data_IF_042179577948
#
_entry.id   IF_042179577948
#
_cell.length_a   1.000
_cell.length_b   1.000
_cell.length_c   1.000
_cell.angle_alpha   90.00
_cell.angle_beta   90.00
_cell.angle_gamma   90.00
#
_symmetry.space_group_name_H-M   'P 1'
#
loop_
_entity.id
_entity.type
_entity.pdbx_description
1 polymer ?
#
# COMPACT_ATOMS: atom_id res chain seq x y z
N UNK A 1 -8.36 -31.55 14.16
CA UNK A 1 -8.08 -31.09 15.36
C UNK A 1 -9.09 -29.72 15.74
N UNK A 2 -10.62 -29.72 15.75
CA UNK A 2 -11.36 -29.14 16.28
C UNK A 2 -10.70 -28.49 17.44
N UNK A 3 -10.15 -27.54 17.54
CA UNK A 3 -9.71 -26.33 18.62
C UNK A 3 -11.38 -26.72 20.00
N UNK A 4 -10.61 -27.05 20.56
CA UNK A 4 -11.72 -27.11 21.56
C UNK A 4 -12.47 -26.54 22.54
N UNK A 5 -14.03 -26.12 22.39
CA UNK A 5 -14.41 -25.14 22.91
C UNK A 5 -14.68 -25.40 24.29
N UNK A 6 -14.26 -24.66 25.03
CA UNK A 6 -13.90 -24.14 26.23
C UNK A 6 -15.68 -23.85 26.86
N UNK A 7 -16.24 -24.21 27.69
CA UNK A 7 -17.53 -24.05 28.29
C UNK A 7 -17.80 -22.63 28.22
N UNK A 8 -18.46 -21.36 27.42
CA UNK A 8 -18.92 -20.18 27.79
C UNK A 8 -17.90 -19.25 27.18
N UNK A 9 -16.48 -19.59 25.75
CA UNK A 9 -15.67 -19.13 25.35
C UNK A 9 -15.64 -19.55 23.88
N UNK A 10 -16.16 -18.46 23.14
CA UNK A 10 -16.06 -18.74 21.69
C UNK A 10 -14.63 -17.73 20.87
N UNK A 11 -13.74 -19.09 20.41
CA UNK A 11 -12.63 -17.99 19.49
C UNK A 11 -12.93 -17.78 18.06
N UNK A 12 -13.13 -16.08 17.95
CA UNK A 12 -13.30 -16.06 16.35
C UNK A 12 -12.39 -16.52 15.19
N UNK A 13 -13.19 -16.87 14.28
CA UNK A 13 -12.16 -17.86 13.58
C UNK A 13 -12.36 -17.52 11.79
N UNK A 14 -11.79 -17.84 11.18
CA UNK A 14 -11.61 -16.76 9.51
C UNK A 14 -13.02 -17.59 9.27
N UNK A 15 -13.74 -16.91 7.64
CA UNK A 15 -14.98 -17.55 7.17
C UNK A 15 -14.93 -18.91 6.60
N UNK A 16 -13.73 -18.84 6.08
CA UNK A 16 -13.24 -19.84 5.36
C UNK A 16 -11.94 -20.81 5.62
N UNK A 17 -12.03 -22.14 5.36
CA UNK A 17 -10.40 -22.80 5.95
C UNK A 17 -9.66 -23.22 4.46
N UNK A 18 -8.36 -23.21 4.52
CA UNK A 18 -7.79 -24.02 3.56
C UNK A 18 -8.80 -25.64 3.09
N UNK A 19 -9.14 -25.66 1.91
CA UNK A 19 -9.83 -26.64 1.58
C UNK A 19 -11.31 -26.15 1.51
N UNK A 20 -11.83 -25.68 1.97
CA UNK A 20 -12.95 -25.14 1.73
C UNK A 20 -13.52 -24.63 0.58
N UNK A 21 -14.57 -24.55 -0.25
CA UNK A 21 -15.04 -23.60 -1.27
C UNK A 21 -15.63 -21.98 -0.65
N UNK A 22 -14.90 -20.77 -0.91
CA UNK A 22 -15.23 -19.63 -0.40
C UNK A 22 -16.96 -19.26 -1.08
N UNK A 23 -17.46 -18.99 -0.38
CA UNK A 23 -18.47 -18.45 -0.41
C UNK A 23 -18.87 -17.44 0.13
N UNK A 24 -19.03 -16.03 -0.23
CA UNK A 24 -19.11 -14.93 -0.23
C UNK A 24 -20.70 -14.68 -0.33
N UNK A 25 -21.69 -15.45 -0.42
CA UNK A 25 -22.99 -15.46 -1.05
C UNK A 25 -23.37 -14.60 -2.21
N UNK A 26 -22.61 -14.31 -3.00
CA UNK A 26 -22.86 -13.41 -4.34
C UNK A 26 -22.38 -12.30 -4.34
N UNK A 27 -23.20 -10.79 -4.86
CA UNK A 27 -22.80 -10.04 -4.85
C UNK A 27 -23.01 -8.99 -4.00
N UNK A 28 -21.92 -7.56 -3.64
CA UNK A 28 -22.65 -7.21 -2.19
C UNK A 28 -24.42 -6.61 -2.69
N UNK A 29 -25.21 -6.49 -0.92
CA UNK A 29 -25.75 -5.96 -0.98
C UNK A 29 -26.00 -4.68 -1.11
N UNK A 30 -25.25 -3.48 -1.23
CA UNK A 30 -25.35 -2.46 -1.55
C UNK A 30 -25.06 -2.33 -2.86
N UNK A 31 -26.04 -1.38 -3.15
CA UNK A 31 -25.54 -0.84 -5.07
C UNK A 31 -25.72 0.43 -4.83
N UNK A 32 -24.63 0.62 -5.57
CA UNK A 32 -24.32 1.83 -6.38
C UNK A 32 -25.53 3.37 -6.02
N UNK A 33 -25.79 4.41 -5.62
CA UNK A 33 -26.51 5.33 -5.43
C UNK A 33 -27.51 5.24 -4.24
N UNK A 34 -27.16 4.01 -3.01
CA UNK A 34 -27.72 3.57 -1.71
C UNK A 34 -27.49 4.70 -1.09
N UNK A 35 -26.48 5.17 -1.01
CA UNK A 35 -25.76 6.23 0.08
C UNK A 35 -26.04 7.68 -0.87
N UNK A 36 -26.61 8.78 -0.63
CA UNK A 36 -26.18 9.73 -0.51
C UNK A 36 -25.01 10.43 -0.02
N UNK A 37 -24.72 11.72 -1.20
CA UNK A 37 -23.40 12.27 -0.81
C UNK A 37 -23.72 13.58 -0.40
N UNK A 38 -23.05 13.76 0.75
CA UNK A 38 -23.16 14.91 2.03
C UNK A 38 -21.78 15.96 1.13
N UNK A 39 -22.48 17.19 1.14
CA UNK A 39 -21.76 18.53 0.66
C UNK A 39 -20.46 18.53 1.98
N UNK A 40 -19.46 18.30 1.25
CA UNK A 40 -18.11 18.30 1.97
C UNK A 40 -17.54 19.27 3.08
N UNK A 41 -18.40 20.37 3.22
CA UNK A 41 -18.33 21.68 3.43
C UNK A 41 -18.64 21.95 5.32
N UNK A 42 -20.50 21.13 4.84
CA UNK A 42 -21.22 21.29 5.72
C UNK A 42 -21.59 19.96 6.51
N UNK A 43 -21.31 19.17 5.30
CA UNK A 43 -21.46 17.66 6.59
C UNK A 43 -20.96 17.32 8.13
N UNK A 44 -21.37 17.34 8.53
CA UNK A 44 -21.29 16.60 10.21
C UNK A 44 -20.70 15.68 10.16
N UNK A 45 -20.76 14.85 11.42
CA UNK A 45 -19.96 13.26 11.82
C UNK A 45 -21.14 13.15 11.82
N UNK A 46 -22.04 12.97 12.77
CA UNK A 46 -23.43 12.54 12.85
C UNK A 46 -23.94 12.26 12.10
N UNK A 47 -23.63 12.89 10.63
CA UNK A 47 -24.46 12.23 9.32
C UNK A 47 -23.60 11.48 8.88
N UNK A 48 -22.83 11.19 9.14
CA UNK A 48 -22.08 10.00 8.39
C UNK A 48 -22.17 8.79 8.87
N UNK A 49 -22.91 8.17 10.11
CA UNK A 49 -23.06 7.23 10.35
C UNK A 49 -23.32 6.14 9.30
N UNK A 50 -24.28 5.97 8.67
CA UNK A 50 -24.83 5.06 7.35
C UNK A 50 -23.97 5.23 6.73
N UNK A 51 -23.13 6.11 6.58
CA UNK A 51 -21.44 5.87 5.46
C UNK A 51 -20.96 5.14 6.15
N UNK A 52 -20.40 4.92 7.15
CA UNK A 52 -19.58 4.40 8.05
C UNK A 52 -19.84 2.97 8.01
N UNK A 53 -21.46 2.39 8.34
CA UNK A 53 -21.84 1.21 8.62
C UNK A 53 -22.48 0.67 6.75
N UNK A 54 -22.55 1.07 5.39
CA UNK A 54 -22.91 0.97 4.57
C UNK A 54 -21.46 0.83 3.64
N UNK A 55 -22.17 1.25 2.16
CA UNK A 55 -20.98 0.78 1.46
C UNK A 55 -20.79 1.75 0.30
N UNK A 56 -20.22 2.72 0.16
CA UNK A 56 -19.88 3.44 -1.35
C UNK A 56 -19.46 3.16 -2.48
N UNK A 57 -20.06 2.84 -3.24
CA UNK A 57 -19.98 2.29 -4.60
C UNK A 57 -20.33 3.20 -6.25
N UNK A 58 -19.91 3.25 -6.81
CA UNK A 58 -19.78 4.10 -8.65
C UNK A 58 -20.27 2.88 -9.48
N UNK A 59 -19.50 1.76 -9.03
CA UNK A 59 -19.61 0.81 -10.54
C UNK A 59 -20.61 -0.35 -10.21
N UNK A 60 -21.56 -0.58 -10.64
CA UNK A 60 -22.64 -1.61 -10.29
C UNK A 60 -22.13 -2.99 -10.82
N UNK A 61 -22.87 -4.39 -10.67
CA UNK A 61 -22.39 -5.11 -10.76
C UNK A 61 -22.22 -5.74 -12.89
N UNK A 62 -23.21 -4.56 -13.64
CA UNK A 62 -23.42 -4.40 -14.53
C UNK A 62 -22.31 -3.17 -14.92
N UNK A 63 -21.42 -3.23 -14.82
CA UNK A 63 -20.63 -2.39 -15.39
C UNK A 63 -20.59 -0.78 -15.63
N UNK A 64 -21.63 -0.40 -15.00
CA UNK A 64 -22.23 1.03 -15.21
C UNK A 64 -21.53 1.72 -13.72
N UNK A 65 -21.47 3.02 -14.43
CA UNK A 65 -21.10 4.40 -13.10
C UNK A 65 -22.76 4.36 -12.89
N UNK A 66 -22.78 4.88 -11.47
CA UNK A 66 -23.89 5.58 -11.12
C UNK A 66 -24.15 5.77 -9.61
N UNK A 67 -25.06 6.98 -9.68
CA UNK A 67 -25.60 7.75 -7.93
C UNK A 67 -24.69 8.89 -7.83
N UNK A 68 -24.62 9.24 -6.32
CA UNK A 68 -24.18 10.51 -6.57
C UNK A 68 -22.88 10.36 -5.79
N UNK A 69 -22.71 9.68 -5.98
CA UNK A 69 -20.88 9.58 -5.89
C UNK A 69 -20.19 9.39 -7.32
N UNK A 70 -20.73 9.54 -8.25
CA UNK A 70 -20.14 8.61 -9.25
C UNK A 70 -19.15 10.25 -9.52
N UNK A 71 -17.80 10.63 -10.02
CA UNK A 71 -17.52 11.56 -10.15
C UNK A 71 -17.57 12.10 -11.95
N UNK A 72 -18.38 11.70 -12.54
CA UNK A 72 -18.34 11.66 -13.56
C UNK A 72 -17.05 12.01 -14.80
N UNK A 73 -15.61 11.40 -14.36
CA UNK A 73 -14.41 11.03 -15.07
C UNK A 73 -14.59 10.76 -16.63
N UNK A 74 -13.65 12.04 -17.48
CA UNK A 74 -13.47 11.58 -18.84
C UNK A 74 -13.39 10.59 -18.95
N UNK A 75 -13.32 9.99 -20.10
CA UNK A 75 -12.21 8.59 -21.06
C UNK A 75 -10.88 8.81 -20.48
N UNK A 76 -10.29 9.86 -20.98
CA UNK A 76 -9.32 10.20 -20.90
C UNK A 76 -8.50 9.36 -19.27
N UNK A 77 -8.64 10.39 -18.39
CA UNK A 77 -9.02 10.60 -16.82
C UNK A 77 -9.25 8.45 -16.77
N UNK A 78 -10.17 7.84 -17.40
CA UNK A 78 -10.76 6.69 -16.76
C UNK A 78 -9.74 5.83 -17.39
N UNK A 79 -8.90 5.90 -19.01
CA UNK A 79 -7.61 5.00 -19.69
C UNK A 79 -6.56 5.52 -18.71
N UNK A 80 -6.36 6.59 -18.25
CA UNK A 80 -4.95 7.00 -16.93
C UNK A 80 -4.89 6.05 -16.34
N UNK A 81 -5.86 5.49 -15.34
CA UNK A 81 -6.25 5.29 -14.35
C UNK A 81 -6.27 3.29 -14.43
N UNK A 82 -6.86 3.06 -15.42
CA UNK A 82 -6.42 1.77 -16.32
C UNK A 82 -4.95 1.65 -16.43
N UNK A 83 -4.70 2.59 -17.25
CA UNK A 83 -3.03 2.03 -17.44
C UNK A 83 -1.90 2.22 -16.34
N UNK A 84 -2.50 2.90 -15.30
CA UNK A 84 -1.52 3.15 -14.14
C UNK A 84 -1.60 1.48 -13.20
N UNK A 85 -3.03 1.07 -13.06
CA UNK A 85 -3.22 -0.16 -12.52
C UNK A 85 -2.88 -1.40 -13.33
N UNK A 86 -3.00 -1.81 -14.60
CA UNK A 86 -2.25 -2.40 -15.46
C UNK A 86 -0.44 -1.93 -15.20
N UNK A 87 -0.07 -1.01 -15.13
CA UNK A 87 1.08 -1.00 -15.32
C UNK A 87 2.23 -1.41 -13.47
N UNK A 88 1.20 -0.93 -12.58
CA UNK A 88 1.14 -1.49 -11.10
C UNK A 88 1.60 -3.28 -11.25
N UNK A 89 0.58 -4.00 -12.30
CA UNK A 89 0.64 -5.81 -12.10
C UNK A 89 1.59 -5.98 -12.63
N UNK A 90 2.03 -5.59 -13.79
CA UNK A 90 2.89 -6.31 -15.06
C UNK A 90 4.60 -6.08 -13.97
N UNK A 91 4.61 -4.48 -13.54
CA UNK A 91 5.56 -4.44 -12.92
C UNK A 91 5.71 -5.23 -11.47
N UNK A 92 4.63 -5.46 -10.55
CA UNK A 92 4.78 -6.53 -9.67
C UNK A 92 4.97 -8.06 -9.91
N UNK A 93 4.12 -8.40 -10.91
CA UNK A 93 5.20 -9.59 -12.04
C UNK A 93 6.25 -9.52 -12.04
N UNK A 94 6.71 -8.60 -12.77
CA UNK A 94 8.14 -8.54 -12.83
C UNK A 94 8.92 -8.55 -11.89
N UNK A 95 8.82 -8.08 -10.59
CA UNK A 95 9.47 -8.39 -9.37
C UNK A 95 9.26 -9.63 -8.74
N UNK A 96 8.44 -10.14 -8.47
CA UNK A 96 7.89 -11.83 -8.09
C UNK A 96 8.80 -12.24 -8.86
N UNK A 97 8.70 -12.73 -10.16
CA UNK A 97 10.16 -12.99 -11.18
C UNK A 97 11.32 -13.14 -11.05
N UNK A 98 11.72 -12.04 -10.73
CA UNK A 98 13.38 -11.25 -10.24
C UNK A 98 13.63 -11.94 -8.87
N UNK A 99 12.75 -11.81 -7.83
CA UNK A 99 12.94 -12.46 -6.64
C UNK A 99 12.92 -13.80 -6.63
N UNK A 100 12.01 -15.07 -7.64
CA UNK A 100 12.16 -16.17 -7.51
C UNK A 100 13.22 -16.89 -8.54
N UNK A 101 14.02 -15.80 -9.00
CA UNK A 101 15.24 -16.14 -9.91
C UNK A 101 16.49 -15.30 -9.07
N UNK A 102 16.49 -15.08 -7.64
CA UNK A 102 17.61 -14.79 -6.60
C UNK A 102 18.03 -13.43 -6.95
N UNK A 103 17.30 -12.13 -7.77
CA UNK A 103 17.99 -11.09 -8.28
C UNK A 103 17.74 -9.63 -7.03
N UNK A 104 16.71 -10.47 -6.60
CA UNK A 104 16.26 -9.87 -5.07
C UNK A 104 15.74 -10.78 -3.78
N UNK A 105 15.99 -10.14 -2.98
CA UNK A 105 15.37 -10.99 -1.48
C UNK A 105 14.04 -11.14 -1.25
N UNK A 106 13.23 -10.03 -1.38
CA UNK A 106 12.41 -10.03 -0.77
C UNK A 106 11.45 -8.82 -1.66
N UNK A 107 9.89 -9.33 -2.00
CA UNK A 107 8.91 -8.55 -2.55
C UNK A 107 7.43 -8.54 -1.70
N UNK A 108 6.62 -7.65 -1.95
CA UNK A 108 5.25 -7.61 -1.68
C UNK A 108 4.57 -6.95 -2.52
N UNK A 109 3.43 -7.44 -3.75
CA UNK A 109 2.88 -6.72 -4.42
C UNK A 109 1.34 -6.77 -4.16
N UNK A 110 0.81 -5.57 -4.65
CA UNK A 110 -0.59 -5.37 -4.55
C UNK A 110 -2.00 -5.29 -5.33
N UNK A 111 -1.62 -6.64 -5.87
CA UNK A 111 -2.66 -7.78 -6.01
C UNK A 111 -3.43 -7.84 -5.95
N UNK A 112 -5.07 -7.54 -6.53
CA UNK A 112 -6.33 -7.38 -5.69
C UNK A 112 -6.22 -5.55 -5.08
N UNK A 113 -5.55 -4.73 -4.59
CA UNK A 113 -5.50 -3.79 -4.22
C UNK A 113 -5.09 -2.48 -5.01
N UNK A 114 -4.93 -2.65 -6.52
CA UNK A 114 -3.87 -1.60 -7.25
C UNK A 114 -4.69 -0.20 -7.45
N UNK A 115 -6.42 -0.48 -7.14
CA UNK A 115 -7.11 0.88 -7.35
C UNK A 115 -6.84 1.79 -6.27
N UNK A 116 -6.37 1.44 -4.81
CA UNK A 116 -6.54 2.29 -3.80
C UNK A 116 -5.77 2.90 -3.68
N UNK A 117 -4.08 2.74 -4.26
CA UNK A 117 -3.42 3.80 -3.80
C UNK A 117 -3.54 5.02 -5.35
N UNK A 118 -3.36 4.02 -6.59
CA UNK A 118 -4.05 4.96 -7.79
C UNK A 118 -5.06 5.86 -8.01
N UNK A 119 -6.07 5.25 -7.53
CA UNK A 119 -7.51 6.01 -7.91
C UNK A 119 -7.44 7.57 -6.31
N UNK A 120 -7.16 7.02 -5.26
CA UNK A 120 -6.91 8.21 -4.64
C UNK A 120 -5.59 9.36 -4.40
N UNK A 121 -4.36 9.03 -4.87
CA UNK A 121 -3.26 9.94 -5.39
C UNK A 121 -3.95 10.44 -6.41
N UNK A 122 -4.89 9.96 -7.60
CA UNK A 122 -5.16 10.60 -8.70
C UNK A 122 -6.10 11.76 -8.27
N UNK A 123 -7.04 11.46 -7.63
CA UNK A 123 -7.60 12.30 -6.84
C UNK A 123 -6.83 13.61 -5.82
N UNK A 124 -5.68 13.66 -5.72
CA UNK A 124 -5.35 14.85 -5.14
C UNK A 124 -3.93 15.64 -5.71
N UNK A 125 -3.88 16.74 -5.28
CA UNK A 125 -2.72 17.86 -5.75
C UNK A 125 -1.40 17.42 -6.00
N UNK A 126 -0.09 17.87 -6.86
CA UNK A 126 0.70 16.93 -6.29
C UNK A 126 1.97 17.60 -5.49
N UNK A 127 1.06 18.68 -4.91
CA UNK A 127 1.68 19.02 -3.36
C UNK A 127 1.13 18.51 -2.35
N UNK A 128 0.23 17.53 -2.65
CA UNK A 128 -0.33 16.96 -1.36
C UNK A 128 1.15 16.00 -1.07
N UNK A 129 0.93 15.50 0.33
CA UNK A 129 2.04 14.39 0.94
C UNK A 129 0.86 13.24 1.23
N UNK A 130 2.05 12.04 0.73
CA UNK A 130 1.87 11.03 0.83
C UNK A 130 2.46 10.03 1.91
N UNK A 131 2.05 9.40 2.80
CA UNK A 131 2.25 8.65 3.73
C UNK A 131 1.58 7.41 3.88
N UNK A 132 2.62 6.43 2.73
CA UNK A 132 1.85 4.91 2.46
C UNK A 132 2.40 3.98 3.55
N UNK A 133 1.83 3.17 3.18
CA UNK A 133 2.75 1.77 3.90
C UNK A 133 3.45 1.01 2.78
N UNK A 134 3.87 -0.31 2.66
CA UNK A 134 4.72 -1.13 2.08
C UNK A 134 3.75 -1.56 0.46
N UNK A 135 2.20 -1.61 0.84
CA UNK A 135 1.18 -1.88 -0.09
C UNK A 135 0.65 -1.21 -1.18
N UNK A 136 1.08 0.76 -1.00
CA UNK A 136 1.11 1.83 -2.11
C UNK A 136 2.14 2.07 -3.01
N UNK A 137 2.53 1.31 -3.74
CA UNK A 137 3.91 2.04 -4.61
C UNK A 137 3.25 2.11 -5.81
N UNK A 138 2.01 1.93 -5.97
CA UNK A 138 1.23 2.38 -6.80
C UNK A 138 1.32 4.62 -7.31
N UNK A 139 0.86 4.61 -5.85
CA UNK A 139 0.71 6.48 -5.91
C UNK A 139 2.20 6.57 -6.79
N UNK A 140 3.68 6.34 -6.55
CA UNK A 140 4.95 6.87 -7.36
C UNK A 140 4.51 6.77 -8.70
N UNK A 141 4.04 5.60 -9.13
CA UNK A 141 3.40 5.91 -10.64
C UNK A 141 2.50 7.30 -11.29
N UNK A 142 1.65 7.31 -10.24
CA UNK A 142 0.95 8.08 -10.33
C UNK A 142 1.70 9.78 -10.26
N UNK A 143 2.35 10.01 -9.25
CA UNK A 143 3.93 11.31 -8.61
C UNK A 143 4.84 10.93 -10.09
N UNK A 144 4.81 10.04 -10.93
CA UNK A 144 5.45 10.14 -12.07
C UNK A 144 7.03 9.49 -11.56
N UNK A 145 7.48 8.52 -11.01
CA UNK A 145 8.31 8.05 -10.30
C UNK A 145 8.89 6.85 -11.66
N UNK A 146 10.04 6.95 -11.84
CA UNK A 146 11.09 6.03 -12.53
C UNK A 146 11.07 4.80 -12.50
N UNK A 147 10.56 3.77 -13.37
CA UNK A 147 10.69 2.29 -12.99
C UNK A 147 11.95 1.56 -12.82
N UNK A 148 13.08 1.97 -13.10
CA UNK A 148 14.61 2.09 -13.02
C UNK A 148 15.09 1.83 -11.31
N UNK A 149 14.71 3.35 -11.55
CA UNK A 149 14.70 3.89 -9.22
C UNK A 149 14.02 2.87 -8.81
N UNK A 150 12.73 2.53 -8.97
CA UNK A 150 12.21 1.42 -7.93
C UNK A 150 12.80 0.44 -8.23
N UNK A 151 13.35 -0.26 -9.06
CA UNK A 151 13.96 -1.89 -9.50
C UNK A 151 15.09 -1.38 -8.23
N UNK A 152 16.13 -0.32 -8.85
CA UNK A 152 17.32 -0.55 -8.46
C UNK A 152 16.91 -0.45 -6.59
N UNK A 153 16.22 0.14 -6.25
CA UNK A 153 15.89 0.39 -4.74
C UNK A 153 15.79 -1.22 -4.12
N UNK A 154 15.14 -1.81 -5.07
CA UNK A 154 14.33 -3.17 -4.77
C UNK A 154 15.61 -3.97 -5.05
N UNK A 155 16.40 -3.54 -5.25
CA UNK A 155 17.47 -4.65 -5.97
C UNK A 155 18.95 -4.03 -4.64
N UNK A 156 18.79 -2.46 -3.87
CA UNK A 156 19.92 -1.92 -3.11
C UNK A 156 21.33 -2.08 -3.86
N UNK A 157 21.06 -1.61 -5.33
CA UNK A 157 22.25 -1.43 -5.71
C UNK A 157 22.96 -0.20 -5.90
N UNK A 158 23.87 -0.30 -6.71
CA UNK A 158 24.74 1.32 -6.82
C UNK A 158 23.87 2.43 -6.63
N UNK A 159 22.84 2.21 -7.74
CA UNK A 159 22.13 3.54 -8.00
C UNK A 159 20.60 3.52 -7.31
N UNK A 160 20.55 2.26 -5.92
CA UNK A 160 19.76 2.79 -5.18
C UNK A 160 19.82 4.45 -4.42
N UNK A 161 19.09 5.25 -4.41
CA UNK A 161 19.14 6.21 -4.04
C UNK A 161 19.41 6.43 -2.17
N UNK A 162 19.02 4.94 -1.41
CA UNK A 162 18.65 5.31 0.19
C UNK A 162 20.20 4.10 -0.12
N UNK A 163 21.02 3.55 -0.85
CA UNK A 163 22.07 2.82 -0.93
C UNK A 163 21.81 1.54 0.21
N UNK A 164 20.80 0.72 -0.40
CA UNK A 164 20.51 -0.41 0.01
C UNK A 164 20.02 -0.35 2.14
N UNK A 165 19.59 0.77 2.69
CA UNK A 165 19.40 1.08 3.98
C UNK A 165 17.64 0.55 4.25
N UNK A 166 17.15 -0.07 3.25
CA UNK A 166 16.12 0.17 3.33
C UNK A 166 15.76 -1.51 2.85
N UNK A 167 14.80 -2.09 3.33
CA UNK A 167 14.23 -3.56 2.69
C UNK A 167 13.77 -3.18 1.38
N UNK A 168 13.46 -4.08 0.54
CA UNK A 168 12.51 -3.99 -1.15
C UNK A 168 11.03 -2.91 -0.59
N UNK A 169 10.56 -2.77 -1.24
CA UNK A 169 9.02 -2.21 -1.83
C UNK A 169 9.50 -1.13 -0.05
N UNK A 170 10.32 -0.74 0.24
CA UNK A 170 10.18 0.30 1.60
C UNK A 170 10.70 1.60 0.84
N UNK A 171 10.48 2.03 0.11
CA UNK A 171 10.54 3.13 -0.96
C UNK A 171 10.57 4.75 -0.31
N UNK A 172 11.15 5.40 -0.84
CA UNK A 172 10.89 7.13 -0.39
C UNK A 172 11.30 7.42 -1.94
N UNK A 173 10.82 8.91 -2.28
CA UNK A 173 10.53 9.53 -3.55
C UNK A 173 10.06 10.87 -3.13
N UNK A 174 11.13 11.66 -2.55
CA UNK A 174 11.00 13.30 -2.36
C UNK A 174 10.47 14.01 -3.04
N UNK A 175 10.65 13.81 -4.33
CA UNK A 175 10.23 14.71 -5.93
C UNK A 175 8.29 14.44 -6.02
N UNK A 176 7.90 13.21 -5.59
CA UNK A 176 6.38 13.05 -5.68
C UNK A 176 6.08 13.03 -3.93
N UNK A 177 6.33 13.87 -3.12
CA UNK A 177 6.44 14.35 -1.48
C UNK A 177 5.88 12.63 -1.28
N UNK A 178 6.46 11.73 -1.41
CA UNK A 178 5.88 10.22 -0.84
C UNK A 178 6.95 9.67 0.08
N UNK A 179 6.50 10.12 1.27
CA UNK A 179 7.44 9.52 2.04
C UNK A 179 7.96 8.61 2.68
N UNK A 180 9.10 7.81 3.29
CA UNK A 180 10.19 6.51 3.43
C UNK A 180 8.44 5.79 3.74
N UNK A 181 8.97 4.46 3.38
CA UNK A 181 7.87 3.46 4.23
C UNK A 181 8.53 2.92 5.53
N UNK A 182 8.36 2.89 6.31
CA UNK A 182 8.54 2.08 7.64
C UNK A 182 8.57 0.44 7.55
N UNK A 183 9.13 -0.28 7.96
CA UNK A 183 8.79 -1.77 8.33
C UNK A 183 7.79 -1.68 9.64
N UNK A 184 8.29 -1.25 10.86
CA UNK A 184 7.56 -1.22 11.70
C UNK A 184 5.77 -0.40 11.47
N UNK A 185 4.94 -1.18 11.65
CA UNK A 185 3.71 -0.66 11.30
C UNK A 185 2.80 0.04 12.20
N UNK A 186 2.42 0.87 11.12
CA UNK A 186 1.46 2.16 11.47
C UNK A 186 2.53 3.32 11.91
N UNK A 187 3.46 3.57 12.04
CA UNK A 187 4.03 4.51 12.61
C UNK A 187 4.16 5.99 11.38
N UNK A 188 4.04 5.34 10.30
CA UNK A 188 3.56 6.66 9.41
C UNK A 188 2.50 7.56 9.84
N UNK A 189 1.37 6.74 10.33
CA UNK A 189 -0.61 7.86 10.63
C UNK A 189 0.07 8.54 11.58
N UNK A 190 0.32 8.33 12.95
CA UNK A 190 0.84 9.87 13.72
C UNK A 190 1.78 10.59 13.09
N UNK A 191 3.19 10.23 12.11
CA UNK A 191 3.83 10.95 11.54
C UNK A 191 2.77 12.50 10.19
N UNK A 192 1.97 10.88 9.76
CA UNK A 192 1.19 12.12 8.72
C UNK A 192 0.50 13.29 9.41
N UNK A 193 -0.15 13.00 10.26
CA UNK A 193 -1.05 13.58 11.47
C UNK A 193 -0.37 14.75 11.63
N UNK A 194 1.11 14.52 12.46
CA UNK A 194 1.91 15.81 12.45
C UNK A 194 2.54 16.79 11.36
N UNK A 195 3.06 15.80 10.50
CA UNK A 195 3.09 16.91 9.13
C UNK A 195 1.65 17.76 8.47
N UNK A 196 0.30 17.60 8.37
CA UNK A 196 -0.25 17.98 8.41
C UNK A 196 -0.88 18.99 9.65
N UNK A 197 -0.61 18.89 10.72
CA UNK A 197 -0.56 19.73 11.91
C UNK A 197 0.36 21.03 11.31
N UNK A 198 1.81 20.60 10.57
CA UNK A 198 2.39 21.43 10.46
C UNK A 198 1.83 22.37 9.16
N UNK A 199 1.68 21.80 8.01
CA UNK A 199 0.84 22.58 7.05
C UNK A 199 -0.20 23.28 7.04
N UNK A 200 -0.91 23.31 8.09
CA UNK A 200 -2.13 23.95 8.76
C UNK A 200 -1.57 24.94 9.68
N UNK A 201 -0.22 24.69 10.85
CA UNK A 201 0.52 26.10 11.36
C UNK A 201 0.98 26.96 10.41
N UNK A 202 1.45 26.39 8.97
CA UNK A 202 2.56 27.27 8.32
C UNK A 202 1.20 28.11 7.21
N UNK A 203 -0.13 27.79 7.28
CA UNK A 203 -0.86 28.28 6.14
C UNK A 203 -0.55 28.18 5.06
N UNK A 204 -0.01 26.56 4.71
CA UNK A 204 -0.02 26.36 3.17
C UNK A 204 -1.04 25.21 2.61
N UNK A 205 -1.84 25.46 1.25
CA UNK A 205 -2.47 24.48 0.77
C UNK A 205 -1.88 23.21 0.32
N UNK A 206 -1.93 22.21 1.65
CA UNK A 206 -2.06 21.01 1.68
C UNK A 206 -2.46 19.59 2.15
N UNK A 207 -3.05 18.87 1.43
CA UNK A 207 -3.46 17.89 2.54
C UNK A 207 -2.52 16.60 2.58
N UNK A 208 -2.43 15.92 3.70
CA UNK A 208 -1.77 14.63 3.76
C UNK A 208 -2.80 13.29 3.78
N UNK A 209 -2.05 12.63 2.67
CA UNK A 209 -3.27 11.55 2.98
C UNK A 209 -2.32 10.26 3.78
N UNK A 210 -2.97 9.40 4.51
CA UNK A 210 -2.28 8.17 4.56
C UNK A 210 -2.88 6.41 4.58
N UNK A 211 -2.12 5.99 4.39
CA UNK A 211 -2.82 4.23 5.13
C UNK A 211 -2.46 3.63 5.67
N UNK A 212 -3.11 2.73 6.34
CA UNK A 212 -2.58 1.57 6.89
C UNK A 212 -3.26 0.48 6.75
N UNK A 213 -3.04 -1.29 7.12
CA UNK A 213 -3.41 -2.20 7.36
C UNK A 213 -4.72 -1.97 8.37
N UNK A 214 -5.59 -3.22 7.79
CA UNK A 214 -6.64 -3.56 9.55
C UNK A 214 -5.98 -4.40 10.36
N UNK A 215 -5.14 -5.29 10.26
CA UNK A 215 -4.53 -5.64 11.61
C UNK A 215 -3.40 -4.53 11.66
N UNK A 216 -2.83 -3.09 11.46
CA UNK A 216 -1.88 -2.69 11.82
C UNK A 216 -2.97 -1.25 12.64
N UNK A 217 -4.23 -1.78 12.22
CA UNK A 217 -5.22 -0.99 13.30
C UNK A 217 -5.70 -1.32 14.60
N UNK A 218 -4.45 -2.40 15.16
CA UNK A 218 -4.50 -2.97 16.46
C UNK A 218 -3.36 -2.14 17.11
N UNK A 219 -2.53 -1.37 16.46
CA UNK A 219 -1.33 -0.72 16.66
C UNK A 219 -1.61 0.49 17.70
N UNK A 220 -0.83 0.84 18.81
CA UNK A 220 -1.27 2.37 19.30
C UNK A 220 -1.23 3.88 18.52
N UNK A 221 -0.41 3.73 17.68
CA UNK A 221 0.08 4.75 16.76
C UNK A 221 -1.46 5.29 16.17
N UNK A 222 -2.03 4.47 15.14
CA UNK A 222 -3.60 4.75 15.09
C UNK A 222 -4.41 5.06 16.02
N UNK A 223 -4.41 4.70 16.80
CA UNK A 223 -5.53 5.52 18.15
C UNK A 223 -5.09 7.01 18.73
N UNK A 224 -3.41 6.80 18.71
CA UNK A 224 -3.01 8.24 18.89
C UNK A 224 -3.13 9.44 17.61
N UNK A 225 -2.94 8.85 16.42
CA UNK A 225 -3.27 9.36 15.48
C UNK A 225 -4.34 10.38 15.25
N UNK A 226 -5.49 9.36 15.70
CA UNK A 226 -7.14 9.76 15.53
C UNK A 226 -7.35 10.72 16.19
N UNK A 227 -6.83 10.31 17.91
CA UNK A 227 -7.05 11.54 18.51
C UNK A 227 -6.52 13.27 18.30
N UNK A 228 -5.15 12.98 17.74
CA UNK A 228 -4.51 14.01 17.56
C UNK A 228 -5.15 14.87 16.44
N UNK A 229 -5.65 14.14 15.61
CA UNK A 229 -6.11 14.66 14.22
C UNK A 229 -7.62 15.30 14.78
N UNK A 230 -8.17 14.50 16.09
CA UNK A 230 -9.87 15.21 15.98
C UNK A 230 -9.53 16.34 16.75
N UNK A 231 -8.56 16.53 17.88
CA UNK A 231 -8.36 17.87 18.59
C UNK A 231 -7.43 18.41 17.60
N UNK A 232 -6.90 18.82 16.51
CA UNK A 232 -6.51 19.74 15.98
C UNK A 232 -6.78 19.97 14.85
N UNK A 233 -7.82 18.94 14.06
CA UNK A 233 -8.56 18.80 12.79
C UNK A 233 -7.28 19.80 11.86
N UNK A 234 -6.26 18.30 11.34
CA UNK A 234 -5.36 19.55 10.79
C UNK A 234 -5.79 18.23 9.40
N UNK A 235 -5.48 19.12 8.13
CA UNK A 235 -6.06 18.68 6.70
C UNK A 235 -5.52 17.26 6.30
N UNK A 236 -6.36 16.30 7.04
CA UNK A 236 -6.00 14.59 6.62
C UNK A 236 -6.85 13.66 5.94
N UNK A 237 -6.51 12.73 5.49
CA UNK A 237 -7.39 11.50 4.63
C UNK A 237 -6.38 10.60 5.51
N UNK A 238 -7.29 10.00 6.29
CA UNK A 238 -7.15 8.35 7.32
C UNK A 238 -7.78 7.70 6.94
N UNK A 239 -6.53 6.18 5.74
CA UNK A 239 -7.58 5.33 5.45
C UNK A 239 -7.12 3.84 5.88
N UNK A 240 -7.93 3.01 6.30
CA UNK A 240 -7.83 1.79 6.86
C UNK A 240 -8.02 0.98 5.72
N UNK A 241 -6.78 0.15 5.02
CA UNK A 241 -7.14 -1.12 3.89
C UNK A 241 -7.05 -1.52 4.73
N UNK A 242 -8.85 -2.48 4.58
CA UNK A 242 -9.16 -3.66 4.59
C UNK A 242 -9.23 -4.44 3.82
N UNK A 243 -8.48 -5.07 3.71
CA UNK A 243 -7.85 -6.40 2.35
C UNK A 243 -8.50 -7.96 3.07
N UNK A 244 -8.70 -7.67 4.49
CA UNK A 244 -9.44 -9.25 5.05
C UNK A 244 -8.51 -10.05 5.92
N UNK A 245 -6.97 -9.57 5.61
CA UNK A 245 -5.77 -10.62 6.08
C UNK A 245 -4.94 -10.11 6.30
N UNK A 246 -4.31 -9.85 7.42
CA UNK A 246 -2.98 -9.43 8.10
C UNK A 246 -2.00 -10.68 8.49
N UNK A 247 -1.14 -11.15 7.42
CA UNK A 247 -0.72 -11.95 6.98
C UNK A 247 -1.43 -13.21 7.04
N UNK A 248 -1.60 -14.00 7.80
CA UNK A 248 -2.49 -15.52 8.32
C UNK A 248 -3.16 -14.67 9.24
N UNK A 249 -3.91 -13.84 9.67
CA UNK A 249 -4.91 -13.63 10.62
C UNK A 249 -6.08 -12.57 9.89
N UNK A 250 -7.35 -13.45 9.99
CA UNK A 250 -8.37 -13.16 9.16
C UNK A 250 -9.06 -11.88 10.11
N UNK A 251 -9.19 -10.57 9.68
CA UNK A 251 -9.68 -9.58 10.70
C UNK A 251 -11.06 -10.09 11.67
N UNK A 252 -11.67 -11.21 11.24
CA UNK A 252 -12.39 -11.44 12.29
C UNK A 252 -11.79 -12.04 13.62
N UNK A 253 -10.30 -12.27 13.32
CA UNK A 253 -9.59 -12.50 14.54
C UNK A 253 -8.92 -11.10 15.29
N UNK A 254 -9.34 -10.29 14.33
CA UNK A 254 -8.19 -8.81 14.97
C UNK A 254 -8.74 -7.94 15.33
N UNK A 255 -10.15 -7.97 15.04
CA UNK A 255 -11.33 -7.17 15.93
C UNK A 255 -13.00 -7.45 16.17
N UNK A 256 -13.35 -7.40 16.92
CA UNK A 256 -14.47 -7.62 17.55
C UNK A 256 -15.49 -6.37 17.32
N UNK A 257 -14.90 -5.47 16.18
CA UNK A 257 -16.05 -4.18 15.71
C UNK A 257 -16.61 -4.59 14.37
N UNK A 258 -17.75 -4.56 13.93
CA UNK A 258 -18.29 -4.59 12.93
C UNK A 258 -17.81 -4.21 11.67
N UNK A 259 -16.98 -2.95 11.51
CA UNK A 259 -15.82 -2.42 10.37
C UNK A 259 -15.10 -1.59 11.31
N UNK A 260 -14.43 -0.58 10.49
CA UNK A 260 -13.33 0.35 10.99
C UNK A 260 -13.73 1.47 10.51
N UNK A 261 -14.47 1.80 10.25
CA UNK A 261 -14.77 3.27 9.70
C UNK A 261 -15.13 3.75 11.20
N UNK A 262 -16.28 3.13 11.30
CA UNK A 262 -17.06 3.21 12.64
C UNK A 262 -15.95 3.61 13.79
N UNK A 263 -14.83 3.79 13.51
CA UNK A 263 -13.82 3.95 14.84
C UNK A 263 -13.53 5.32 15.13
N UNK A 264 -13.69 5.89 13.45
CA UNK A 264 -13.54 7.58 13.64
C UNK A 264 -14.83 8.35 14.32
N UNK A 265 -16.08 7.48 14.16
CA UNK A 265 -16.83 8.65 14.75
C UNK A 265 -16.64 8.45 16.53
N UNK A 266 -16.06 7.53 17.05
CA UNK A 266 -15.68 7.73 18.60
C UNK A 266 -14.78 8.81 18.77
N UNK A 267 -14.41 9.50 17.74
CA UNK A 267 -13.40 10.59 17.57
C UNK A 267 -13.94 11.83 17.22
N UNK A 268 -15.39 11.91 17.11
CA UNK A 268 -15.94 13.14 16.00
C UNK A 268 -15.18 13.17 14.98
N UNK A 269 -14.87 12.25 14.25
CA UNK A 269 -14.14 11.97 12.88
C UNK A 269 -15.31 11.72 11.58
N UNK A 270 -15.40 12.61 10.71
CA UNK A 270 -16.57 12.12 9.36
C UNK A 270 -15.43 10.93 9.12
N UNK A 271 -17.03 9.49 9.15
CA UNK A 271 -16.48 8.51 8.61
C UNK A 271 -17.18 7.64 6.94
N UNK A 272 -16.12 7.41 6.57
CA UNK A 272 -16.74 6.02 5.30
C UNK A 272 -16.56 5.39 5.05
N UNK A 273 -17.06 4.24 4.49
CA UNK A 273 -16.95 3.04 4.13
C UNK A 273 -17.15 2.26 2.75
N UNK A 274 -15.95 2.64 1.86
CA UNK A 274 -16.26 2.77 0.44
C UNK A 274 -15.44 1.02 -0.32
N UNK A 275 -15.83 0.37 -1.54
CA UNK A 275 -15.71 -0.51 -2.30
C UNK A 275 -14.27 -0.15 -2.83
N UNK A 276 -13.20 -0.77 -2.08
CA UNK A 276 -11.70 -1.06 -3.08
C UNK A 276 -11.31 -1.38 -4.18
N UNK A 277 -12.36 -1.77 -4.07
CA UNK A 277 -12.06 -2.40 -5.64
C UNK A 277 -12.89 -1.51 -7.21
N UNK A 278 -13.87 -0.45 -6.17
CA UNK A 278 -14.19 0.34 -7.31
C UNK A 278 -13.39 1.74 -7.72
N UNK A 279 -12.85 2.27 -8.47
CA UNK A 279 -11.79 2.96 -8.97
C UNK A 279 -12.29 4.68 -9.34
N UNK A 280 -13.87 4.44 -9.14
CA UNK A 280 -14.54 5.74 -9.28
C UNK A 280 -14.96 5.92 -7.84
N UNK A 281 -15.49 4.98 -7.10
CA UNK A 281 -16.05 5.54 -6.16
C UNK A 281 -14.64 6.07 -4.52
N UNK A 282 -13.46 4.99 -4.81
CA UNK A 282 -12.01 5.88 -4.20
C UNK A 282 -11.63 7.00 -4.76
N UNK A 283 -11.60 7.34 -6.01
CA UNK A 283 -11.38 8.31 -6.55
C UNK A 283 -11.99 9.66 -6.34
N UNK A 284 -14.02 9.33 -6.00
CA UNK A 284 -14.75 10.58 -5.31
C UNK A 284 -14.62 10.60 -4.29
N UNK A 285 -14.53 9.60 -2.77
CA UNK A 285 -14.55 9.56 -1.77
C UNK A 285 -13.21 10.75 -1.38
N UNK A 286 -12.44 10.28 -1.77
CA UNK A 286 -10.83 11.17 -2.10
C UNK A 286 -10.96 12.51 -2.44
N UNK A 287 -11.68 12.64 -3.04
CA UNK A 287 -12.14 14.53 -3.32
C UNK A 287 -13.28 15.16 -2.69
N UNK A 288 -13.61 14.02 -2.21
CA UNK A 288 -14.55 14.71 -1.17
C UNK A 288 -13.83 15.23 -0.09
N UNK A 289 -13.09 14.27 0.75
CA UNK A 289 -12.15 14.26 1.71
C UNK A 289 -11.45 15.76 1.47
N UNK A 290 -10.63 15.58 0.38
CA UNK A 290 -9.65 16.60 0.12
C UNK A 290 -10.22 18.00 -0.03
N UNK A 291 -11.60 18.01 -0.82
CA UNK A 291 -12.27 19.03 -0.38
C UNK A 291 -12.40 19.90 1.39
N UNK A 292 -13.05 18.51 1.97
CA UNK A 292 -12.99 18.67 3.30
C UNK A 292 -11.99 19.28 3.92
N UNK A 293 -10.37 19.42 4.05
CA UNK A 293 -9.58 19.10 4.68
C UNK A 293 -9.32 20.61 4.46
N UNK A 294 -9.09 21.01 2.83
CA UNK A 294 -8.60 22.34 2.10
C UNK A 294 -9.66 23.13 2.83
N UNK A 295 -11.04 23.64 3.28
CA UNK A 295 -11.86 23.80 3.83
C UNK A 295 -11.45 23.77 5.04
N UNK A 296 -10.11 23.24 6.15
CA UNK A 296 -10.20 23.88 7.45
C UNK A 296 -10.55 23.30 8.34
N UNK A 297 -11.57 22.01 7.70
CA UNK A 297 -12.90 21.33 7.94
C UNK A 297 -11.85 20.14 9.25
N UNK A 298 -10.99 19.89 8.98
CA UNK A 298 -10.47 18.66 9.61
C UNK A 298 -10.29 17.27 9.19
N UNK A 299 -9.92 16.01 9.45
CA UNK A 299 -10.01 15.32 8.71
C UNK A 299 -11.14 14.08 8.36
N UNK A 300 -11.16 13.09 7.37
CA UNK A 300 -11.88 12.42 6.82
C UNK A 300 -11.21 10.76 7.32
N UNK A 301 -11.90 10.19 7.91
CA UNK A 301 -11.91 8.29 8.31
C UNK A 301 -12.02 8.09 7.44
N UNK A 302 -11.71 6.98 6.76
CA UNK A 302 -12.32 5.87 5.35
C UNK A 302 -11.91 4.71 5.33
N UNK A 303 -12.32 3.49 5.56
CA UNK A 303 -12.32 2.12 5.57
C UNK A 303 -12.59 2.21 4.13
N UNK A 304 -11.34 1.29 3.40
CA UNK A 304 -11.06 0.89 2.27
C UNK A 304 -11.37 -0.36 1.78
N UNK A 305 -12.46 -1.06 2.19
CA UNK A 305 -12.87 -2.46 1.95
C UNK A 305 -12.49 -2.82 0.84
N UNK A 306 -11.78 -4.14 0.50
CA UNK A 306 -10.99 -4.57 -0.50
C UNK A 306 -10.69 -6.13 -0.03
N UNK A 307 -9.63 -6.66 -0.85
CA UNK A 307 -9.24 -8.01 -0.61
C UNK A 307 -7.86 -8.11 -1.52
N UNK A 308 -6.80 -8.60 -0.33
CA UNK A 308 -5.76 -9.25 -0.91
C UNK A 308 -5.65 -10.38 -1.57
N UNK A 309 -5.33 -10.11 -3.00
CA UNK A 309 -6.05 -11.49 -3.81
C UNK A 309 -4.34 -12.67 -4.19
N UNK A 310 -3.39 -11.53 -3.67
CA UNK A 310 -1.94 -12.16 -3.49
C UNK A 310 -1.57 -12.94 -1.84
N UNK A 311 -0.48 -13.61 -2.21
CA UNK A 311 0.51 -13.83 -1.15
C UNK A 311 0.43 -12.30 0.06
N UNK A 312 0.72 -12.31 1.04
CA UNK A 312 1.42 -11.33 1.41
C UNK A 312 2.43 -10.96 1.43
N UNK A 313 3.58 -11.54 1.22
CA UNK A 313 4.62 -11.17 0.50
C UNK A 313 5.51 -12.19 -0.21
N UNK A 314 6.77 -12.14 -0.68
CA UNK A 314 7.00 -13.35 -1.72
C UNK A 314 7.71 -14.85 -0.72
N UNK A 315 7.76 -14.40 0.89
CA UNK A 315 8.11 -15.45 1.46
C UNK A 315 6.69 -16.35 2.52
N UNK A 316 5.91 -15.58 1.97
CA UNK A 316 3.80 -16.17 2.65
C UNK A 316 3.61 -16.99 1.79
N UNK A 317 2.82 -18.34 2.41
CA UNK A 317 2.38 -19.21 1.50
C UNK A 317 0.45 -18.96 2.04
N UNK A 318 -0.23 -18.47 1.06
CA UNK A 318 -1.49 -18.48 1.43
C UNK A 318 -2.30 -19.86 1.89
N UNK A 319 -2.15 -20.78 1.08
CA UNK A 319 -2.54 -21.95 0.79
C UNK A 319 -2.83 -22.66 2.42
N UNK A 320 -2.20 -21.93 3.37
CA UNK A 320 -1.84 -22.50 4.52
C UNK A 320 -3.09 -21.97 5.62
N UNK A 321 -3.49 -21.08 5.33
CA UNK A 321 -4.86 -20.14 6.31
C UNK A 321 -5.81 -19.95 5.28
N UNK A 322 -6.09 -19.92 3.97
CA UNK A 322 -7.28 -19.77 3.32
C UNK A 322 -7.12 -20.53 1.93
N UNK A 323 -8.48 -20.80 1.92
CA UNK A 323 -8.72 -21.42 0.43
C UNK A 323 -7.92 -20.21 -1.08
N UNK A 324 -7.41 -21.67 -1.81
CA UNK A 324 -6.96 -21.22 -2.93
C UNK A 324 -7.62 -20.14 -3.67
N UNK A 325 -8.72 -20.31 -4.04
CA UNK A 325 -9.91 -19.37 -5.12
C UNK A 325 -10.96 -18.38 -4.17
N UNK A 326 -10.68 -18.42 -2.99
CA UNK A 326 -11.20 -17.16 -2.48
C UNK A 326 -11.07 -15.76 -2.82
N UNK A 327 -9.71 -15.77 -3.61
CA UNK A 327 -9.89 -14.06 -4.41
C UNK A 327 -11.00 -14.04 -5.42
N UNK A 328 -11.15 -15.40 -6.59
CA UNK A 328 -11.57 -14.83 -7.61
C UNK A 328 -13.01 -14.90 -6.87
N UNK A 329 -13.87 -15.32 -5.82
CA UNK A 329 -14.88 -15.67 -5.28
C UNK A 329 -14.91 -14.20 -4.43
N UNK A 330 -14.40 -13.25 -4.86
CA UNK A 330 -14.02 -11.62 -3.70
C UNK A 330 -15.71 -10.51 -4.49
N UNK A 331 -16.65 -10.83 -3.95
CA UNK A 331 -18.16 -9.57 -4.55
C UNK A 331 -16.98 -8.25 -5.13
N UNK A 332 -16.33 -8.13 -4.54
CA UNK A 332 -15.84 -6.90 -5.16
C UNK A 332 -14.94 -7.11 -6.71
N UNK A 333 -14.63 -8.18 -6.51
CA UNK A 333 -14.16 -8.59 -8.42
C UNK A 333 -12.41 -7.50 -8.47
N UNK A 334 -11.84 -7.68 -9.48
CA UNK A 334 -10.87 -7.48 -9.79
C UNK A 334 -11.02 -6.32 -10.23
N UNK A 335 -10.21 -5.14 -9.58
CA UNK A 335 -10.48 -3.73 -9.85
C UNK A 335 -9.91 -3.40 -11.05
N UNK A 336 -8.83 -3.78 -11.55
CA UNK A 336 -8.24 -4.11 -12.78
C UNK A 336 -9.29 -4.46 -14.33
N UNK A 337 -10.07 -5.26 -14.15
CA UNK A 337 -10.83 -6.08 -14.63
C UNK A 337 -12.01 -4.91 -14.58
N UNK A 338 -12.77 -4.54 -13.36
CA UNK A 338 -13.60 -3.93 -13.47
C UNK A 338 -13.89 -2.50 -13.98
N UNK A 339 -12.36 -1.40 -14.09
CA UNK A 339 -12.36 -0.21 -14.84
C UNK A 339 -12.34 -0.90 -16.09
N UNK A 340 -12.12 -1.87 -16.62
CA UNK A 340 -11.87 -2.05 -17.89
C UNK A 340 -12.92 -2.59 -18.82
N UNK A 341 -13.70 -3.42 -17.70
CA UNK A 341 -15.05 -3.50 -17.80
C UNK A 341 -16.11 -2.31 -18.55
N UNK A 342 -16.13 -1.12 -17.54
CA UNK A 342 -16.39 0.10 -17.61
C UNK A 342 -16.33 0.56 -18.90
N UNK A 343 -15.29 1.07 -18.92
CA UNK A 343 -14.39 1.48 -20.41
C UNK A 343 -15.14 0.96 -21.64
N UNK A 344 -15.23 -0.52 -21.56
CA UNK A 344 -15.84 -1.29 -22.76
C UNK A 344 -17.24 -0.61 -23.09
N UNK A 345 -17.90 -0.48 -21.38
CA UNK A 345 -19.16 -0.66 -22.09
C UNK A 345 -19.38 1.00 -22.38
N UNK A 346 -18.42 1.89 -22.21
CA UNK A 346 -18.57 3.12 -22.32
C UNK A 346 -18.30 3.71 -24.43
N UNK A 347 -17.69 2.28 -24.61
CA UNK A 347 -17.07 2.42 -26.06
C UNK A 347 -16.36 2.38 -26.42
N UNK A 348 -15.28 2.93 -24.96
CA UNK A 348 -13.86 3.36 -25.48
C UNK A 348 -12.51 2.38 -25.28
N UNK A 349 -12.57 1.57 -24.93
CA UNK A 349 -12.36 0.00 -24.46
C UNK A 349 -12.24 -0.87 -25.34
N UNK A 350 -11.84 -1.94 -26.10
CA UNK A 350 -11.33 -3.15 -26.18
C UNK A 350 -10.06 -3.71 -26.54
N UNK A 351 -10.62 -5.01 -26.71
CA UNK A 351 -9.25 -6.13 -26.61
C UNK A 351 -8.07 -5.33 -27.44
N UNK A 352 -8.15 -5.17 -28.41
CA UNK A 352 -7.04 -4.38 -29.10
C UNK A 352 -6.56 -3.67 -28.64
N UNK A 353 -7.00 -2.66 -27.76
CA UNK A 353 -6.11 -1.34 -26.87
C UNK A 353 -5.67 -2.18 -25.57
N UNK A 354 -6.26 -2.83 -25.25
CA UNK A 354 -6.08 -3.61 -24.21
C UNK A 354 -4.30 -4.42 -23.89
N UNK A 355 -4.38 -5.18 -25.44
CA UNK A 355 -3.40 -6.05 -25.74
C UNK A 355 -2.34 -5.15 -26.15
N UNK A 356 -2.26 -3.87 -27.11
CA UNK A 356 -1.33 -3.26 -27.42
C UNK A 356 -0.51 -2.10 -26.10
N UNK A 357 -1.99 -2.11 -25.10
CA UNK A 357 -1.14 -1.30 -23.70
C UNK A 357 -0.42 -2.32 -23.17
N UNK A 358 -0.58 -3.75 -22.84
CA UNK A 358 -0.25 -4.75 -22.23
C UNK A 358 1.47 -5.12 -22.66
N UNK A 359 1.39 -5.01 -24.27
CA UNK A 359 2.54 -5.18 -25.13
C UNK A 359 3.58 -3.85 -24.59
N UNK A 360 3.00 -2.53 -24.68
CA UNK A 360 3.83 -1.56 -24.61
C UNK A 360 4.16 -1.91 -22.99
N UNK A 361 3.76 -1.95 -22.30
CA UNK A 361 3.56 -1.88 -20.34
C UNK A 361 5.11 -2.79 -20.42
N UNK A 362 4.38 -4.28 -20.78
CA UNK A 362 5.69 -5.08 -20.42
C UNK A 362 7.27 -4.54 -21.17
N UNK A 363 7.07 -4.14 -22.15
CA UNK A 363 8.65 -3.73 -23.33
C UNK A 363 8.78 -2.88 -22.13
N UNK A 364 8.33 -1.68 -21.32
CA UNK A 364 8.89 -0.76 -20.67
C UNK A 364 9.37 -1.21 -19.17
N UNK A 365 8.79 -2.14 -18.81
CA UNK A 365 9.11 -3.32 -17.38
C UNK A 365 10.16 -3.43 -17.44
N UNK A 366 10.31 -4.54 -18.94
CA UNK A 366 11.15 -5.06 -19.25
C UNK A 366 12.41 -4.21 -19.92
N UNK A 367 12.47 -2.60 -20.24
CA UNK A 367 13.38 -2.30 -20.57
C UNK A 367 14.05 -1.19 -19.00
N UNK A 368 13.30 -1.25 -18.17
CA UNK A 368 13.76 -0.86 -17.14
C UNK A 368 14.46 -1.53 -15.88
N UNK A 369 13.73 -2.92 -16.31
CA UNK A 369 14.62 -4.20 -15.97
C UNK A 369 15.91 -4.17 -16.42
N UNK A 370 16.24 -4.41 -17.14
CA UNK A 370 17.38 -4.58 -17.80
C UNK A 370 18.54 -3.54 -17.91
N UNK A 371 17.90 -2.27 -17.68
CA UNK A 371 18.90 -1.04 -17.14
C UNK A 371 19.25 -1.19 -15.64
N UNK A 372 18.09 -1.48 -14.82
CA UNK A 372 18.51 -1.81 -13.28
C UNK A 372 19.76 -2.55 -13.41
N UNK A 373 19.46 -4.18 -13.82
CA UNK A 373 20.40 -4.85 -13.42
C UNK A 373 21.68 -4.47 -14.18
N UNK A 374 22.03 -3.54 -14.91
CA UNK A 374 23.25 -3.67 -14.63
C UNK A 374 24.06 -2.41 -14.25
N UNK A 375 23.58 -1.66 -13.06
CA UNK A 375 24.35 -0.99 -11.61
C UNK A 375 24.29 -2.39 -10.60
N UNK A 376 23.62 -3.58 -10.85
CA UNK A 376 24.17 -4.85 -9.87
C UNK A 376 23.12 -5.48 -9.56
N UNK A 377 23.00 -6.43 -9.42
CA UNK A 377 22.13 -7.79 -8.99
C UNK A 377 22.47 -8.57 -7.31
N UNK A 378 21.45 -8.63 -6.40
CA UNK A 378 21.83 -9.26 -5.27
C UNK A 378 22.65 -10.53 -5.51
N UNK A 379 22.95 -11.41 -6.74
CA UNK A 379 23.88 -12.49 -7.09
C UNK A 379 25.51 -12.13 -7.60
N UNK A 380 25.34 -10.82 -8.14
CA UNK A 380 26.69 -10.45 -8.89
C UNK A 380 27.22 -9.14 -8.17
N UNK A 381 26.71 -7.93 -7.98
CA UNK A 381 26.85 -6.88 -7.60
C UNK A 381 26.93 -6.25 -8.65
N UNK A 382 27.86 -5.10 -9.02
CA UNK A 382 28.16 -4.09 -7.74
C UNK A 382 27.44 -3.52 -6.86
N UNK A 383 27.89 -3.67 -5.33
CA UNK A 383 27.12 -3.57 -4.01
C UNK A 383 27.64 -2.33 -3.51
N UNK A 384 27.04 -0.89 -2.95
CA UNK A 384 27.56 -0.01 -2.49
C UNK A 384 28.35 -0.60 -1.45
N UNK A 385 29.65 0.50 -1.70
CA UNK A 385 30.91 0.37 -0.47
C UNK A 385 30.68 0.54 0.90
N UNK A 386 30.71 -0.99 1.95
CA UNK A 386 30.30 -0.83 3.28
C UNK A 386 30.56 0.58 3.76
N UNK A 387 31.64 1.42 4.20
CA UNK A 387 31.68 2.81 4.05
C UNK A 387 30.63 4.13 4.09
N UNK A 388 29.56 3.33 2.89
CA UNK A 388 28.51 4.15 2.77
C UNK A 388 27.32 4.23 3.54
N UNK A 389 26.75 3.27 4.73
CA UNK A 389 26.37 3.02 5.75
C UNK A 389 26.63 4.05 7.05
N UNK A 390 27.57 5.05 6.69
CA UNK A 390 28.50 6.24 8.12
C UNK A 390 27.83 7.37 7.01
N UNK A 391 27.50 7.53 5.69
CA UNK A 391 27.56 8.94 4.61
C UNK A 391 26.07 9.21 5.07
N UNK A 392 25.87 10.62 4.80
CA UNK A 392 24.46 11.08 4.92
C UNK A 392 23.66 10.95 6.32
N UNK A 393 23.82 10.50 7.42
CA UNK A 393 22.97 9.97 8.47
C UNK A 393 22.93 11.69 9.33
N UNK A 394 24.11 12.18 9.49
CA UNK A 394 24.60 13.40 10.09
C UNK A 394 24.56 14.89 9.12
N UNK A 395 24.70 15.43 9.64
CA UNK A 395 25.55 17.05 9.03
C UNK A 395 27.03 16.75 9.76
N UNK A 396 26.52 16.84 11.38
CA UNK A 396 28.35 16.51 11.84
C UNK A 396 28.08 15.10 11.87
N UNK A 397 29.29 14.44 11.71
CA UNK A 397 29.44 12.57 11.96
C UNK A 397 29.88 12.94 13.50
N UNK A 398 28.89 12.47 14.80
CA UNK A 398 29.21 12.21 15.66
C UNK A 398 30.27 11.42 15.90
N UNK A 399 31.21 11.54 17.24
CA UNK A 399 32.14 10.67 17.91
C UNK A 399 32.13 9.19 17.84
N UNK A 400 31.39 8.59 18.05
CA UNK A 400 30.76 7.25 18.22
C UNK A 400 30.61 6.80 16.77
N UNK A 401 30.39 7.43 15.82
CA UNK A 401 30.33 7.20 14.62
C UNK A 401 31.75 6.61 13.58
N UNK A 402 32.02 8.09 14.04
CA UNK A 402 33.97 8.15 13.52
C UNK A 402 34.59 7.10 14.21
N UNK A 403 34.49 6.93 15.36
CA UNK A 403 35.38 5.53 15.94
C UNK A 403 34.79 3.77 15.09
N UNK A 404 33.42 3.91 14.57
CA UNK A 404 33.31 2.67 13.91
C UNK A 404 33.71 2.50 12.41
N UNK A 405 34.02 3.82 11.66
CA UNK A 405 34.18 3.93 10.70
C UNK A 405 35.64 3.90 10.62
N UNK A 406 36.80 4.66 11.92
CA UNK A 406 37.75 4.05 12.01
C UNK A 406 38.10 2.77 12.01
N UNK A 407 37.42 2.04 12.78
CA UNK A 407 37.64 0.26 13.04
C UNK A 407 37.12 -0.63 11.43
N UNK A 408 36.03 -0.04 10.99
CA UNK A 408 35.95 -0.23 9.81
C UNK A 408 36.88 -0.22 8.75
N UNK A 409 37.58 1.04 8.76
CA UNK A 409 38.73 1.17 7.59
C UNK A 409 39.99 0.32 7.60
N UNK A 410 40.71 0.87 9.40
CA UNK A 410 41.28 -0.46 9.58
C UNK A 410 41.60 -1.70 9.53
N UNK A 411 40.04 -2.52 9.39
CA UNK A 411 39.95 -3.48 9.23
C UNK A 411 40.46 -3.86 8.05
N UNK A 412 39.80 -3.45 6.82
CA UNK A 412 39.76 -3.44 5.62
C UNK A 412 41.63 -3.11 4.95
N UNK A 413 42.60 -2.09 5.87
CA UNK A 413 43.58 -1.87 5.30
C UNK A 413 44.49 -3.10 5.92
N UNK A 414 44.00 -3.68 7.06
CA UNK A 414 45.04 -5.40 7.78
C UNK A 414 44.84 -6.03 6.38
N UNK A 415 45.61 -6.97 5.81
CA UNK A 415 46.15 -8.68 4.76
C UNK A 415 45.68 -9.54 5.60
N UNK A 416 46.06 -9.35 7.12
CA UNK A 416 45.60 -10.66 8.41
C UNK A 416 43.90 -10.10 8.86
N UNK A 417 43.38 -9.35 8.97
CA UNK A 417 42.47 -9.48 9.32
C UNK A 417 41.25 -9.61 8.06
N UNK A 418 41.29 -9.27 7.15
CA UNK A 418 40.64 -9.79 6.09
C UNK A 418 40.90 -11.13 5.88
N UNK A 419 41.65 -11.86 6.14
CA UNK A 419 41.92 -13.39 5.39
C UNK A 419 41.19 -13.87 7.18
N UNK A 420 40.66 -13.55 8.21
CA UNK A 420 40.04 -14.36 9.12
C UNK A 420 38.92 -13.96 8.84
N UNK A 421 38.55 -12.59 8.74
CA UNK A 421 37.64 -12.21 8.47
C UNK A 421 36.30 -13.03 7.27
N UNK A 422 36.81 -12.79 6.46
CA UNK A 422 36.11 -13.92 5.13
C UNK A 422 36.33 -15.18 5.69
N UNK A 423 37.48 -16.02 6.31
CA UNK A 423 37.17 -17.20 6.95
C UNK A 423 36.40 -17.46 7.63
N UNK A 424 35.29 -16.29 8.84
CA UNK A 424 34.44 -16.52 9.75
C UNK A 424 32.76 -16.47 8.80
N UNK A 425 33.18 -15.48 7.69
CA UNK A 425 31.54 -15.24 6.85
C UNK A 425 31.45 -16.43 6.03
N UNK A 426 32.68 -16.72 5.60
CA UNK A 426 32.23 -18.55 4.82
C UNK A 426 32.08 -19.83 5.21
N UNK A 427 32.67 -19.90 6.78
CA UNK A 427 32.24 -20.78 7.87
C UNK A 427 30.84 -20.99 8.40
N UNK A 428 30.24 -19.50 8.55
CA UNK A 428 28.91 -19.72 8.75
C UNK A 428 27.83 -19.31 7.91
N UNK A 429 28.20 -19.29 7.07
CA UNK A 429 27.35 -19.23 5.76
C UNK A 429 27.05 -20.89 5.11
N UNK A 430 28.20 -21.53 5.24
CA UNK A 430 28.77 -22.87 4.68
C UNK A 430 27.83 -24.15 5.56
N UNK A 431 27.33 -23.66 6.86
CA UNK A 431 26.87 -24.76 8.04
C UNK A 431 25.75 -25.16 8.23
N UNK A 432 24.38 -24.54 6.99
CA UNK A 432 23.15 -25.24 7.07
C UNK A 432 22.60 -26.27 6.42
N UNK A 433 23.27 -26.86 6.25
CA UNK A 433 22.97 -28.54 5.89
C UNK A 433 24.00 -29.78 6.63
N UNK A 434 22.81 -30.52 7.31
CA UNK A 434 22.98 -31.87 7.63
C UNK A 434 22.85 -31.84 9.08
N UNK A 435 21.30 -33.08 9.45
CA UNK A 435 21.51 -34.10 10.47
C UNK A 435 21.52 -33.93 11.72
N UNK A 436 20.08 -34.58 12.03
CA UNK A 436 19.96 -34.89 13.72
C UNK A 436 18.88 -34.38 13.68
#
# INVERSE_FOLDING_TARGET
NTCGSIEGYTVPTAPFRPGDEADFGGSWKEQPGDLNRPDPVECKTEETYDHAHGLIRVLGDDDTASGAWDPELDAEELIRGLEMMMRLRIFDDRMIKMQRTGKLSFYMRSFGEEAVAIAQTMALDDTDWIFPSYRQPGAQFVRGRDMVSMICHCIGNTEDNIRGRQMPVHYTYKEGRFISISSPVGTQFSQAVGVAMASSYKGVDEVTITWLGDGTSAQGDYHYGLNFASAFKPPIILNVVNNQWAISTHKNLATGGVNFASRGLSYDIPCFRVDGNDFLALYSITKWAAKRARAGLGPTHIEIYTYRAGAHSSSDDPSRYRPENEAEFWPGGDPVNRLKMHLIKLGEWDEKRDNELKEKIDSEVMSAYKEAVKYGDLANGPFPPASTIFSDVYEEIPWHIHCLLYTSDAADEEDCVGVGGRRIIKKNWGGGGGGG
#
